data_IF_088086528836
#
_entry.id   IF_088086528836
#
_cell.length_a   1.000
_cell.length_b   1.000
_cell.length_c   1.000
_cell.angle_alpha   90.00
_cell.angle_beta   90.00
_cell.angle_gamma   90.00
#
_symmetry.space_group_name_H-M   'P 1'
#
loop_
_entity.id
_entity.type
_entity.pdbx_description
1 polymer ?
#
# COMPACT_ATOMS: atom_id res chain seq x y z
N UNK A 1 -43.50 18.26 2.57
CA UNK A 1 -43.07 19.14 1.90
C UNK A 1 -42.42 19.83 2.56
N UNK A 2 -42.25 20.47 3.49
CA UNK A 2 -41.04 21.54 4.40
C UNK A 2 -40.28 20.78 4.56
N UNK A 3 -39.97 20.44 5.10
CA UNK A 3 -38.70 19.48 5.66
C UNK A 3 -37.40 19.64 4.86
N UNK A 4 -37.40 19.54 3.32
CA UNK A 4 -36.47 19.20 2.49
C UNK A 4 -36.13 20.24 2.09
N UNK A 5 -36.78 21.41 2.21
CA UNK A 5 -36.70 23.21 1.69
C UNK A 5 -36.19 23.39 2.72
N UNK A 6 -36.43 23.46 4.08
CA UNK A 6 -35.60 23.83 5.52
C UNK A 6 -33.79 23.39 5.17
N UNK A 7 -34.08 22.05 4.77
CA UNK A 7 -32.66 21.45 4.64
C UNK A 7 -31.81 21.77 3.50
N UNK A 8 -32.29 21.94 2.49
CA UNK A 8 -31.60 23.13 1.65
C UNK A 8 -31.75 24.35 2.23
N UNK A 9 -31.87 25.01 2.56
CA UNK A 9 -31.83 26.35 3.07
C UNK A 9 -30.52 26.48 4.15
N UNK A 10 -30.69 25.73 4.64
CA UNK A 10 -29.40 25.49 6.05
C UNK A 10 -28.08 24.96 5.28
N UNK A 11 -28.34 24.06 4.26
CA UNK A 11 -26.84 23.68 3.88
C UNK A 11 -26.57 24.71 2.96
N UNK A 12 -27.52 25.31 1.96
CA UNK A 12 -27.29 26.35 1.22
C UNK A 12 -26.38 27.43 2.08
N UNK A 13 -26.94 28.01 3.35
CA UNK A 13 -26.68 29.19 4.32
C UNK A 13 -25.19 28.69 4.75
N UNK A 14 -24.84 27.32 5.15
CA UNK A 14 -23.95 26.79 5.45
C UNK A 14 -22.78 26.65 4.37
N UNK A 15 -22.99 26.54 3.84
CA UNK A 15 -21.89 25.98 2.40
C UNK A 15 -21.62 28.14 2.05
N UNK A 16 -22.60 28.70 1.89
CA UNK A 16 -22.22 30.29 1.54
C UNK A 16 -21.36 31.06 2.92
N UNK A 17 -22.04 30.51 4.02
CA UNK A 17 -20.52 30.71 5.28
C UNK A 17 -19.45 30.22 5.46
N UNK A 18 -18.98 28.70 4.44
CA UNK A 18 -17.99 27.96 4.84
C UNK A 18 -17.43 28.94 3.15
N UNK A 19 -17.57 29.29 2.07
CA UNK A 19 -17.04 29.90 1.34
C UNK A 19 -16.79 31.37 1.28
N UNK A 20 -17.31 32.30 2.26
CA UNK A 20 -17.70 33.28 2.85
C UNK A 20 -15.85 33.92 3.04
N UNK A 21 -15.15 33.37 3.56
CA UNK A 21 -14.01 32.87 3.98
C UNK A 21 -12.80 33.50 2.95
N UNK A 22 -13.07 32.81 1.82
CA UNK A 22 -12.84 31.93 0.88
C UNK A 22 -12.37 32.61 -0.51
N UNK A 23 -11.33 33.89 0.02
CA UNK A 23 -10.78 34.99 -0.86
C UNK A 23 -10.21 34.10 -2.09
N UNK A 24 -11.00 33.39 -3.49
CA UNK A 24 -10.38 32.71 -4.44
C UNK A 24 -9.94 34.08 -5.68
N UNK A 25 -10.07 35.20 -5.28
CA UNK A 25 -9.56 36.31 -6.25
C UNK A 25 -8.29 36.11 -6.57
N UNK A 26 -7.38 35.84 -5.48
CA UNK A 26 -5.98 35.60 -6.13
C UNK A 26 -5.94 34.02 -6.71
N UNK A 27 -6.36 33.17 -6.45
CA UNK A 27 -6.27 32.28 -7.34
C UNK A 27 -6.99 32.03 -8.51
N UNK A 28 -8.11 32.85 -8.96
CA UNK A 28 -8.82 32.47 -10.37
C UNK A 28 -7.81 33.67 -11.09
N UNK A 29 -7.02 35.00 -10.70
CA UNK A 29 -6.40 36.04 -11.38
C UNK A 29 -4.85 35.14 -11.38
N UNK A 30 -4.37 34.13 -10.54
CA UNK A 30 -3.46 33.35 -11.44
C UNK A 30 -3.62 32.31 -11.97
N UNK A 31 -5.15 31.81 -12.06
CA UNK A 31 -5.14 30.99 -13.21
C UNK A 31 -5.92 31.38 -14.35
N UNK A 32 -6.56 32.46 -13.94
CA UNK A 32 -6.17 33.66 -15.46
C UNK A 32 -5.09 33.65 -16.43
N UNK A 33 -4.20 34.00 -15.56
CA UNK A 33 -2.95 34.54 -15.99
C UNK A 33 -2.23 33.40 -16.93
N UNK A 34 -1.84 31.88 -16.05
CA UNK A 34 -1.76 30.89 -16.85
C UNK A 34 -2.62 30.27 -18.08
N UNK A 35 -3.81 30.99 -18.19
CA UNK A 35 -4.54 30.39 -19.21
C UNK A 35 -4.35 31.31 -20.13
N UNK A 36 -3.97 32.78 -20.19
CA UNK A 36 -3.59 33.69 -20.46
C UNK A 36 -1.94 33.45 -21.54
N UNK A 37 -0.91 33.04 -20.16
CA UNK A 37 0.13 33.14 -21.15
C UNK A 37 0.22 31.93 -21.77
N UNK A 38 -0.74 30.48 -22.00
CA UNK A 38 -0.51 29.53 -22.74
C UNK A 38 -1.09 30.24 -24.50
N UNK A 39 -1.89 30.81 -24.49
CA UNK A 39 -2.40 31.54 -25.55
C UNK A 39 -2.11 32.61 -26.32
N UNK A 40 -1.23 33.34 -26.05
CA UNK A 40 -0.94 34.68 -26.78
C UNK A 40 0.86 35.03 -27.00
N UNK A 41 1.39 34.66 -28.05
CA UNK A 41 2.22 35.09 -28.56
C UNK A 41 3.79 35.41 -28.19
N UNK A 42 4.67 35.47 -28.29
CA UNK A 42 6.08 35.82 -28.41
C UNK A 42 6.11 37.36 -28.92
N UNK A 43 7.02 38.09 -28.12
CA UNK A 43 6.76 39.39 -28.92
C UNK A 43 8.00 40.28 -28.21
N UNK A 44 9.31 40.32 -28.51
CA UNK A 44 10.75 41.14 -28.77
C UNK A 44 10.35 42.06 -28.17
N UNK A 45 10.67 43.24 -27.08
CA UNK A 45 10.83 44.45 -26.84
C UNK A 45 12.12 44.43 -26.55
N UNK A 46 13.37 44.90 -27.13
CA UNK A 46 14.69 45.54 -26.95
C UNK A 46 14.48 47.11 -26.06
N UNK A 47 15.12 47.23 -24.81
CA UNK A 47 14.78 48.27 -24.03
C UNK A 47 15.88 49.23 -24.99
N UNK A 48 15.09 50.49 -24.90
CA UNK A 48 16.01 51.97 -25.43
C UNK A 48 16.74 52.18 -24.63
N UNK A 49 17.98 52.39 -25.47
CA UNK A 49 19.34 53.10 -24.34
C UNK A 49 18.74 54.69 -24.23
N UNK A 50 18.01 54.98 -23.00
CA UNK A 50 17.77 56.55 -22.77
C UNK A 50 19.48 56.91 -22.58
N UNK A 51 19.80 58.03 -23.47
CA UNK A 51 21.48 58.72 -22.82
C UNK A 51 20.84 59.89 -21.90
N UNK A 52 21.27 59.43 -19.98
CA UNK A 52 20.62 60.05 -18.97
C UNK A 52 22.59 60.76 -18.74
N UNK A 53 22.44 62.23 -18.62
CA UNK A 53 23.67 62.87 -18.84
C UNK A 53 23.83 63.03 -17.10
N UNK A 54 24.49 62.08 -16.96
CA UNK A 54 25.13 62.13 -15.28
C UNK A 54 25.65 63.16 -14.77
N UNK A 55 25.36 64.69 -13.89
CA UNK A 55 26.71 65.45 -12.97
C UNK A 55 27.10 64.74 -12.10
N UNK A 56 28.50 64.28 -12.06
CA UNK A 56 29.46 63.63 -11.07
C UNK A 56 29.48 63.68 -9.94
N UNK A 57 28.82 64.97 -8.93
CA UNK A 57 28.60 65.43 -7.84
C UNK A 57 27.38 64.40 -7.02
N UNK A 58 26.48 64.15 -8.18
CA UNK A 58 25.26 63.42 -7.44
C UNK A 58 25.52 62.15 -7.52
N UNK A 59 26.21 61.32 -8.54
CA UNK A 59 26.59 60.09 -8.61
C UNK A 59 27.13 59.21 -7.30
N UNK A 60 28.18 60.29 -6.63
CA UNK A 60 28.93 59.80 -5.36
C UNK A 60 28.35 59.50 -4.25
N UNK A 61 26.58 60.65 -4.23
CA UNK A 61 25.70 60.62 -3.17
C UNK A 61 25.31 59.52 -3.19
N UNK A 62 24.52 59.01 -4.38
CA UNK A 62 23.70 58.01 -4.97
C UNK A 62 24.63 56.73 -4.89
N UNK A 63 25.69 56.45 -5.17
CA UNK A 63 26.45 55.81 -4.75
C UNK A 63 26.99 54.65 -3.21
N UNK A 64 27.23 55.35 -2.85
CA UNK A 64 26.89 55.70 -0.90
C UNK A 64 25.37 54.87 -0.29
N UNK A 65 24.51 55.78 -0.99
CA UNK A 65 23.01 55.32 -1.06
C UNK A 65 22.85 53.96 -1.39
N UNK A 66 23.35 53.69 -2.61
CA UNK A 66 22.70 52.25 -3.23
C UNK A 66 24.08 51.33 -2.52
N UNK A 67 25.15 51.46 -1.85
CA UNK A 67 25.71 50.57 -1.62
C UNK A 67 24.89 50.04 -0.53
N UNK A 68 24.49 51.27 0.40
CA UNK A 68 23.74 50.56 1.64
C UNK A 68 22.63 49.64 1.23
N UNK A 69 21.97 49.82 0.50
CA UNK A 69 20.71 49.52 0.02
C UNK A 69 20.78 48.34 -0.29
N UNK A 70 22.08 47.75 -1.12
CA UNK A 70 22.62 46.55 -1.74
C UNK A 70 23.40 45.86 -0.39
N UNK A 71 23.92 46.06 0.21
CA UNK A 71 24.30 45.27 2.04
C UNK A 71 23.11 45.15 3.15
N UNK A 72 21.70 46.07 2.68
CA UNK A 72 20.69 45.82 3.16
C UNK A 72 19.76 44.63 2.73
N UNK A 73 19.88 44.60 1.56
CA UNK A 73 19.36 43.84 0.17
C UNK A 73 20.07 42.26 0.12
N UNK A 74 21.33 42.38 0.68
CA UNK A 74 22.21 41.24 0.63
C UNK A 74 21.90 40.74 1.93
N UNK A 75 21.95 41.74 2.87
CA UNK A 75 21.76 40.87 4.63
C UNK A 75 20.16 40.69 4.67
N UNK A 76 19.30 41.39 4.44
CA UNK A 76 17.71 40.16 4.04
C UNK A 76 18.27 39.11 2.93
N UNK A 77 18.55 39.22 2.24
CA UNK A 77 19.14 37.65 1.07
C UNK A 77 19.94 36.87 2.19
N UNK A 78 21.14 36.80 2.68
CA UNK A 78 21.67 36.24 3.59
C UNK A 78 20.81 35.70 4.48
N UNK A 79 19.86 36.65 5.38
CA UNK A 79 19.02 36.56 6.90
C UNK A 79 17.66 35.67 6.37
N UNK A 80 17.65 36.02 5.08
CA UNK A 80 16.40 34.83 4.32
C UNK A 80 17.07 33.84 4.08
N UNK A 81 18.33 33.42 3.95
CA UNK A 81 18.63 32.04 3.46
C UNK A 81 18.75 31.36 4.64
N UNK A 82 18.24 31.79 5.50
CA UNK A 82 17.47 30.65 6.82
C UNK A 82 16.57 30.69 7.56
N UNK A 83 15.77 31.95 6.98
CA UNK A 83 14.40 31.68 7.11
C UNK A 83 13.51 30.82 6.89
N UNK A 84 13.41 29.47 7.04
CA UNK A 84 12.43 29.05 7.37
C UNK A 84 11.85 28.38 6.02
N UNK A 85 12.56 27.42 4.97
CA UNK A 85 11.93 26.56 4.50
C UNK A 85 11.66 25.55 5.82
N UNK A 86 9.82 26.34 6.50
CA UNK A 86 9.26 25.27 6.88
C UNK A 86 9.30 24.44 6.02
N UNK A 87 9.57 22.89 7.13
CA UNK A 87 9.61 21.76 5.96
C UNK A 87 8.43 21.53 5.60
N UNK A 88 7.56 21.65 4.55
CA UNK A 88 6.69 21.35 4.74
C UNK A 88 6.41 19.65 4.89
N UNK A 89 6.29 19.27 5.88
CA UNK A 89 5.86 17.72 6.10
C UNK A 89 5.00 17.09 5.61
N UNK A 90 4.94 17.53 4.46
CA UNK A 90 3.96 16.35 3.42
C UNK A 90 4.53 14.98 4.03
N UNK A 91 3.28 14.17 4.08
CA UNK A 91 2.83 12.81 5.28
C UNK A 91 4.62 12.61 5.49
N UNK A 92 4.63 12.70 7.08
CA UNK A 92 5.80 12.95 7.81
C UNK A 92 7.02 11.78 7.56
N UNK A 93 8.38 12.00 7.90
CA UNK A 93 9.77 11.26 7.28
C UNK A 93 9.28 9.56 6.91
N UNK A 94 9.49 9.50 5.94
CA UNK A 94 9.59 7.72 5.47
C UNK A 94 10.20 7.15 6.81
N UNK A 95 9.41 5.95 7.46
CA UNK A 95 10.51 5.15 8.51
C UNK A 95 11.42 3.90 7.67
N UNK A 96 10.47 3.64 6.55
CA UNK A 96 11.24 2.67 5.70
C UNK A 96 10.88 2.51 4.19
N UNK A 97 11.69 2.52 3.05
CA UNK A 97 11.63 2.57 1.90
C UNK A 97 11.73 1.39 1.28
N UNK A 98 11.39 0.26 0.49
CA UNK A 98 11.69 -0.60 -0.45
C UNK A 98 11.48 -0.36 -1.44
N UNK A 99 12.67 -0.81 -2.75
CA UNK A 99 12.36 -0.88 -3.99
C UNK A 99 11.83 -2.44 -4.08
N UNK A 100 10.58 -2.67 -5.06
CA UNK A 100 10.66 -3.92 -5.05
C UNK A 100 10.23 -4.03 -6.57
N UNK A 101 10.58 -5.35 -7.39
CA UNK A 101 10.45 -6.24 -8.75
C UNK A 101 9.57 -6.66 -8.73
N UNK A 102 8.38 -6.42 -9.95
CA UNK A 102 7.42 -7.25 -10.07
C UNK A 102 7.51 -8.10 -10.70
N UNK A 103 8.26 -8.49 -11.62
CA UNK A 103 9.09 -9.08 -12.81
C UNK A 103 7.69 -8.77 -14.03
N UNK A 104 7.08 -7.85 -13.58
CA UNK A 104 6.18 -7.60 -15.16
C UNK A 104 7.12 -6.57 -15.93
N UNK A 105 6.09 -6.92 -17.74
CA UNK A 105 6.47 -6.45 -18.67
C UNK A 105 6.60 -4.93 -18.73
N UNK A 106 5.94 -3.95 -17.30
CA UNK A 106 6.16 -3.06 -17.28
C UNK A 106 7.63 -2.37 -16.90
N UNK A 107 8.33 -1.79 -17.41
CA UNK A 107 9.23 -0.97 -16.88
C UNK A 107 9.17 0.14 -16.06
N UNK A 108 8.54 -0.07 -15.16
CA UNK A 108 8.11 0.50 -14.13
C UNK A 108 8.51 0.29 -12.69
N UNK A 109 9.18 1.33 -11.79
CA UNK A 109 9.84 1.51 -10.60
C UNK A 109 8.77 0.92 -9.53
N UNK A 110 8.60 0.09 -8.74
CA UNK A 110 7.93 0.16 -7.90
C UNK A 110 8.36 0.10 -6.24
N UNK A 111 7.83 1.25 -5.44
CA UNK A 111 8.71 0.94 -4.20
C UNK A 111 7.13 0.77 -3.26
N UNK A 112 7.14 0.54 -2.42
CA UNK A 112 7.08 0.48 -0.90
C UNK A 112 7.32 1.42 0.12
N UNK A 113 6.87 2.66 0.69
CA UNK A 113 7.09 3.28 1.90
C UNK A 113 6.17 3.30 2.52
N UNK A 114 7.11 3.45 4.17
CA UNK A 114 5.97 2.95 5.48
C UNK A 114 5.84 4.71 5.96
N UNK A 115 4.86 4.87 6.46
CA UNK A 115 4.59 6.32 6.96
C UNK A 115 4.06 6.13 8.26
N UNK A 116 5.33 6.68 9.98
CA UNK A 116 4.61 6.70 11.11
C UNK A 116 3.16 7.94 10.31
N UNK A 117 1.88 7.20 10.75
CA UNK A 117 0.61 7.75 10.98
C UNK A 117 -0.03 7.93 13.03
N UNK A 118 -0.43 9.12 13.08
CA UNK A 118 -1.03 9.51 14.21
C UNK A 118 -2.56 9.64 14.23
N UNK A 119 -3.61 8.75 14.90
CA UNK A 119 -5.33 8.94 14.78
C UNK A 119 -5.22 10.15 14.90
N UNK A 120 -6.37 10.82 15.12
CA UNK A 120 -6.48 12.14 15.37
C UNK A 120 -6.89 11.93 16.95
N UNK A 121 -7.65 10.55 17.34
CA UNK A 121 -8.49 10.88 18.46
C UNK A 121 -8.11 9.69 19.54
N UNK A 122 -6.33 9.03 19.33
CA UNK A 122 -5.92 8.46 20.46
C UNK A 122 -4.63 8.68 20.81
N UNK A 123 -3.99 8.72 21.88
CA UNK A 123 -2.86 8.54 22.73
C UNK A 123 -1.89 7.76 21.60
N UNK A 124 -0.44 7.89 21.50
CA UNK A 124 0.77 8.07 20.71
C UNK A 124 0.76 6.45 20.39
N UNK A 125 -0.08 5.80 19.44
CA UNK A 125 0.28 4.68 19.04
C UNK A 125 0.87 4.52 18.04
N UNK A 126 1.68 3.76 17.88
CA UNK A 126 2.66 3.68 16.77
C UNK A 126 1.55 2.98 15.80
N UNK A 127 1.58 3.76 15.01
CA UNK A 127 0.86 3.37 13.71
C UNK A 127 1.56 3.57 12.32
N UNK A 128 1.63 2.46 11.38
CA UNK A 128 2.46 2.31 9.99
C UNK A 128 1.39 2.85 8.60
N UNK A 129 1.22 3.55 8.14
CA UNK A 129 0.47 3.48 6.75
C UNK A 129 1.83 2.98 5.64
N UNK A 130 1.65 1.34 5.15
CA UNK A 130 2.39 1.75 4.04
C UNK A 130 1.94 2.04 2.81
N UNK A 131 2.37 2.36 1.89
CA UNK A 131 2.31 3.21 0.69
C UNK A 131 2.54 2.27 -0.33
N UNK A 132 2.28 1.59 -1.56
CA UNK A 132 2.92 1.40 -2.63
C UNK A 132 2.79 2.03 -3.96
N UNK A 133 3.68 2.48 -4.11
CA UNK A 133 4.17 3.87 -5.22
C UNK A 133 4.67 2.75 -6.79
N UNK A 134 4.24 3.04 -8.13
CA UNK A 134 4.20 2.83 -9.06
C UNK A 134 4.54 3.81 -9.88
N UNK A 135 5.25 4.02 -10.36
CA UNK A 135 5.41 4.74 -11.98
C UNK A 135 4.55 5.08 -12.77
N UNK A 136 3.40 6.26 -13.01
CA UNK A 136 2.54 6.02 -14.63
C UNK A 136 3.42 6.53 -15.70
N UNK A 137 2.37 6.33 -16.20
CA UNK A 137 2.72 6.45 -18.43
C UNK A 137 3.63 7.59 -18.56
N UNK A 138 3.37 8.68 -17.91
CA UNK A 138 4.09 9.98 -17.84
C UNK A 138 5.55 9.83 -17.05
N UNK A 139 5.29 8.73 -16.39
CA UNK A 139 6.90 8.71 -15.35
C UNK A 139 6.82 9.10 -13.80
N UNK A 140 5.38 9.80 -13.70
CA UNK A 140 5.14 10.21 -12.50
C UNK A 140 5.03 9.30 -11.44
N UNK A 141 5.48 9.61 -9.92
CA UNK A 141 4.95 8.55 -9.46
C UNK A 141 3.46 8.38 -9.02
N UNK A 142 2.37 7.20 -8.79
CA UNK A 142 0.91 7.12 -8.32
C UNK A 142 1.21 5.93 -6.99
N UNK A 143 -0.15 6.52 -6.31
CA UNK A 143 -0.20 5.38 -5.46
C UNK A 143 -0.70 4.29 -6.31
N UNK A 144 -0.22 3.00 -5.96
CA UNK A 144 -1.14 1.79 -6.11
C UNK A 144 -1.64 1.04 -5.30
N UNK A 145 -1.37 1.19 -4.06
CA UNK A 145 -2.40 0.30 -3.01
C UNK A 145 -1.63 0.83 -1.83
N UNK A 146 -2.37 1.03 -0.78
CA UNK A 146 -2.43 1.76 0.31
C UNK A 146 -2.86 0.76 1.70
N UNK A 147 -1.92 0.81 2.69
CA UNK A 147 -2.44 -0.45 4.19
C UNK A 147 -2.66 0.38 5.57
N UNK A 148 -2.90 0.46 6.29
CA UNK A 148 -2.85 1.14 7.79
C UNK A 148 -2.63 -0.49 8.69
N UNK A 149 -1.61 -0.09 9.49
CA UNK A 149 -0.85 -1.15 10.36
C UNK A 149 -0.98 -0.29 11.75
N UNK A 150 -2.34 -1.04 13.02
CA UNK A 150 -2.03 -0.08 13.52
C UNK A 150 -1.16 -1.00 15.18
N UNK A 151 -0.65 -0.17 15.98
CA UNK A 151 0.08 -0.58 16.78
C UNK A 151 1.23 -1.39 16.27
N UNK A 152 1.76 -0.96 15.05
CA UNK A 152 2.92 -1.49 14.64
C UNK A 152 4.13 -0.58 14.73
N UNK A 153 4.96 -0.62 14.49
CA UNK A 153 6.41 0.29 14.49
C UNK A 153 7.37 -0.22 13.36
N UNK A 154 7.62 -1.46 12.98
CA UNK A 154 8.62 -2.03 12.50
C UNK A 154 8.18 -2.71 11.27
N UNK A 155 8.39 -2.33 10.29
CA UNK A 155 8.14 -2.75 8.93
C UNK A 155 9.11 -3.90 9.04
N UNK A 156 8.49 -5.16 8.25
CA UNK A 156 9.17 -6.06 7.68
C UNK A 156 9.73 -5.82 6.26
N UNK A 157 11.16 -6.52 5.94
CA UNK A 157 11.38 -6.89 4.34
C UNK A 157 9.97 -7.71 3.74
N UNK A 158 10.19 -6.74 2.50
CA UNK A 158 8.90 -7.09 1.32
C UNK A 158 9.00 -8.38 0.92
N UNK A 159 8.64 -9.33 0.77
CA UNK A 159 8.33 -10.63 0.43
C UNK A 159 7.54 -10.60 -0.96
N UNK A 160 8.21 -11.33 -2.08
CA UNK A 160 7.81 -11.64 -3.79
C UNK A 160 7.67 -12.93 -4.23
N UNK A 161 6.45 -13.11 -4.38
CA UNK A 161 5.88 -14.58 -4.87
C UNK A 161 6.19 -14.47 -6.55
N UNK A 162 7.09 -14.76 -7.29
CA UNK A 162 6.91 -14.81 -8.46
C UNK A 162 6.56 -15.60 -9.19
N UNK A 163 5.24 -15.51 -10.31
CA UNK A 163 4.47 -16.54 -11.28
C UNK A 163 5.46 -17.28 -12.51
N UNK A 164 5.54 -18.25 -13.03
CA UNK A 164 6.50 -18.36 -13.72
C UNK A 164 6.11 -18.04 -15.18
N UNK A 165 4.33 -18.20 -15.13
CA UNK A 165 3.67 -17.73 -17.03
C UNK A 165 2.89 -16.76 -16.88
N UNK A 166 3.57 -15.72 -16.91
CA UNK A 166 2.66 -14.39 -17.40
C UNK A 166 2.20 -13.55 -16.50
N UNK A 167 1.99 -14.01 -15.24
CA UNK A 167 1.25 -13.76 -13.87
C UNK A 167 1.47 -12.58 -13.26
N UNK A 168 1.81 -11.39 -12.71
CA UNK A 168 1.99 -10.77 -12.19
C UNK A 168 2.28 -11.04 -10.76
N UNK A 169 3.38 -10.70 -10.22
CA UNK A 169 4.02 -11.53 -9.18
C UNK A 169 3.05 -10.89 -7.56
N UNK A 170 3.26 -11.71 -6.63
CA UNK A 170 2.22 -11.49 -5.14
C UNK A 170 3.31 -10.70 -4.55
N UNK A 171 2.92 -9.94 -3.44
CA UNK A 171 3.41 -9.20 -3.00
C UNK A 171 3.23 -9.21 -0.76
N UNK A 172 3.84 -9.71 -0.46
CA UNK A 172 3.47 -9.54 0.89
C UNK A 172 4.34 -8.75 1.63
N UNK A 173 3.55 -7.26 2.52
CA UNK A 173 3.95 -6.83 3.44
C UNK A 173 3.33 -7.17 4.92
N UNK A 174 4.43 -7.04 5.37
CA UNK A 174 4.45 -6.84 6.85
C UNK A 174 4.90 -6.17 7.68
N UNK A 175 4.23 -6.21 9.42
CA UNK A 175 4.57 -5.36 9.99
C UNK A 175 5.01 -5.85 11.34
N UNK A 176 5.71 -5.84 12.51
CA UNK A 176 5.92 -6.14 13.43
C UNK A 176 5.66 -4.70 14.58
N UNK A 177 4.58 -5.60 15.64
CA UNK A 177 4.65 -4.72 16.91
C UNK A 177 5.68 -4.90 17.39
N UNK A 178 6.10 -3.42 18.31
CA UNK A 178 7.14 -3.25 18.93
C UNK A 178 7.99 -4.02 19.95
N UNK A 179 6.94 -4.66 20.56
CA UNK A 179 7.03 -5.75 21.51
C UNK A 179 7.36 -7.23 21.34
N UNK A 180 7.20 -7.31 19.60
CA UNK A 180 7.18 -8.18 18.67
C UNK A 180 6.08 -9.53 19.34
N UNK A 181 5.00 -9.03 20.15
CA UNK A 181 3.60 -9.93 20.39
C UNK A 181 2.76 -10.79 19.01
N UNK A 182 2.72 -9.53 17.94
CA UNK A 182 2.07 -10.04 16.71
C UNK A 182 2.61 -9.60 15.54
N UNK A 183 2.32 -10.08 14.44
CA UNK A 183 2.11 -9.32 13.25
C UNK A 183 1.08 -8.96 12.53
N UNK A 184 1.52 -8.07 11.44
CA UNK A 184 -0.02 -7.91 10.64
C UNK A 184 0.58 -7.81 9.72
N UNK A 185 -0.06 -8.67 8.23
CA UNK A 185 0.20 -8.37 7.06
C UNK A 185 -0.62 -8.40 6.07
N UNK A 186 -0.19 -8.19 5.03
CA UNK A 186 -1.33 -7.82 3.18
C UNK A 186 -0.69 -9.00 2.45
N UNK A 187 -1.35 -9.33 1.67
CA UNK A 187 -1.06 -10.11 0.45
C UNK A 187 -1.75 -9.67 -0.14
N UNK A 188 -0.85 -8.85 -1.28
CA UNK A 188 -1.58 -8.18 -2.31
C UNK A 188 -0.86 -8.80 -3.93
N UNK A 189 -1.75 -8.01 -4.77
CA UNK A 189 -1.61 -8.68 -6.08
C UNK A 189 -2.40 -8.21 -6.98
N UNK A 190 -2.32 -8.21 -8.40
CA UNK A 190 -3.22 -7.88 -9.32
C UNK A 190 -4.59 -8.18 -9.72
N UNK A 191 -5.46 -7.71 -9.41
CA UNK A 191 -6.49 -7.64 -10.10
C UNK A 191 -7.32 -6.72 -11.42
N UNK A 192 -6.66 -7.50 -12.83
CA UNK A 192 -6.67 -6.34 -13.93
C UNK A 192 -5.71 -5.27 -13.60
N UNK A 193 -6.35 -4.52 -14.03
CA UNK A 193 -5.01 -3.25 -13.71
C UNK A 193 -4.79 -2.62 -12.08
N UNK A 194 -5.11 -3.10 -11.24
CA UNK A 194 -5.05 -2.56 -10.00
C UNK A 194 -4.82 -3.40 -8.92
N UNK A 195 -3.86 -2.89 -7.98
CA UNK A 195 -3.35 -3.67 -6.74
C UNK A 195 -4.70 -4.09 -5.44
N UNK A 196 -4.72 -5.08 -5.20
CA UNK A 196 -5.79 -5.55 -4.38
C UNK A 196 -5.19 -6.03 -3.47
N UNK A 197 -5.99 -6.21 -1.93
CA UNK A 197 -5.70 -6.80 -1.32
C UNK A 197 -6.40 -8.34 -1.21
N UNK A 198 -5.67 -9.80 -1.38
CA UNK A 198 -6.45 -11.15 -1.63
C UNK A 198 -6.34 -11.78 -0.48
N UNK A 199 -5.69 -11.03 0.86
CA UNK A 199 -5.76 -11.45 2.12
C UNK A 199 -5.26 -10.40 3.15
N UNK A 200 -5.57 -9.66 4.01
CA UNK A 200 -5.64 -9.13 5.19
C UNK A 200 -5.61 -9.86 6.39
N UNK A 201 -4.08 -10.23 7.51
CA UNK A 201 -4.60 -10.25 8.91
C UNK A 201 -3.68 -9.09 9.88
N UNK A 202 -4.92 -8.72 11.19
CA UNK A 202 -4.51 -7.84 11.46
C UNK A 202 -4.36 -8.43 13.17
N UNK A 203 -2.92 -8.38 13.97
CA UNK A 203 -2.67 -9.24 15.45
C UNK A 203 -2.60 -10.25 15.36
N UNK A 204 -1.73 -11.02 14.69
CA UNK A 204 -1.53 -12.34 14.43
C UNK A 204 -0.43 -12.17 15.66
N UNK A 205 -1.05 -12.91 16.50
CA UNK A 205 -0.10 -13.43 17.90
C UNK A 205 0.73 -14.48 17.54
N UNK A 206 2.18 -13.78 17.75
CA UNK A 206 2.84 -14.89 18.03
C UNK A 206 3.63 -15.07 16.55
N UNK A 207 2.84 -14.18 15.12
CA UNK A 207 3.09 -14.56 14.28
C UNK A 207 4.46 -14.83 13.34
N UNK A 208 4.71 -15.72 12.50
CA UNK A 208 5.84 -15.31 11.70
C UNK A 208 5.16 -15.33 10.21
N UNK A 209 5.70 -15.08 9.14
CA UNK A 209 6.03 -15.05 7.68
C UNK A 209 6.81 -15.18 6.80
N UNK A 210 6.65 -16.18 5.89
CA UNK A 210 7.51 -16.37 5.30
C UNK A 210 7.13 -16.83 4.06
N UNK A 211 8.12 -17.12 2.82
CA UNK A 211 7.74 -17.58 1.51
C UNK A 211 8.98 -18.90 1.45
N UNK A 212 8.05 -20.19 0.98
CA UNK A 212 9.02 -21.22 0.95
C UNK A 212 8.44 -22.36 -0.42
N UNK A 213 9.11 -22.78 -0.64
CA UNK A 213 8.36 -23.31 -2.44
C UNK A 213 7.63 -22.89 -2.98
N UNK A 214 7.00 -21.50 -3.22
CA UNK A 214 6.19 -20.28 -3.92
C UNK A 214 4.63 -20.24 -2.71
N UNK A 215 5.10 -20.98 -1.76
CA UNK A 215 3.70 -20.78 -1.00
C UNK A 215 4.13 -19.44 0.44
N UNK A 216 3.11 -19.30 0.90
CA UNK A 216 2.88 -18.34 1.81
C UNK A 216 3.01 -19.41 3.44
N UNK A 217 3.82 -19.53 4.06
CA UNK A 217 4.08 -20.45 5.45
C UNK A 217 4.11 -19.09 6.53
N UNK A 218 2.61 -19.02 7.09
CA UNK A 218 2.21 -18.46 8.09
C UNK A 218 2.27 -19.31 9.50
N UNK A 219 3.42 -19.04 10.33
CA UNK A 219 2.90 -19.39 11.67
C UNK A 219 2.00 -18.55 12.91
N UNK A 220 1.61 -18.98 13.70
CA UNK A 220 0.79 -17.79 14.71
C UNK A 220 0.47 -19.29 16.10
N UNK A 221 0.36 -18.04 17.28
CA UNK A 221 -0.42 -19.22 17.89
C UNK A 221 -1.91 -18.74 18.63
N UNK A 222 -2.51 -19.68 18.59
CA UNK A 222 -3.73 -19.98 19.00
C UNK A 222 -4.22 -20.71 20.44
N UNK A 223 -5.10 -20.17 21.50
CA UNK A 223 -5.55 -20.25 22.33
C UNK A 223 -6.13 -22.68 22.19
N UNK A 224 -5.39 -22.91 22.90
CA UNK A 224 -5.40 -24.65 22.96
C UNK A 224 -7.46 -24.54 23.15
N UNK A 225 -7.74 -24.96 22.35
CA UNK A 225 -9.56 -25.51 22.42
C UNK A 225 -9.37 -27.00 23.22
N UNK A 226 -8.64 -27.23 24.60
CA UNK A 226 -9.51 -28.34 25.57
C UNK A 226 -10.83 -28.90 25.37
N UNK A 227 -12.31 -29.03 24.67
CA UNK A 227 -13.24 -29.56 25.27
C UNK A 227 -12.91 -29.93 27.05
N UNK A 228 -13.46 -29.44 27.53
CA UNK A 228 -13.71 -29.64 28.97
C UNK A 228 -13.50 -28.54 30.03
N UNK A 229 -11.82 -28.06 29.66
CA UNK A 229 -11.28 -27.04 30.45
C UNK A 229 -10.44 -25.69 29.86
N UNK A 230 -10.87 -24.68 29.72
CA UNK A 230 -10.48 -23.20 29.48
C UNK A 230 -9.10 -23.03 30.25
N UNK A 231 -7.85 -23.86 30.20
CA UNK A 231 -6.77 -23.48 31.21
C UNK A 231 -6.34 -21.82 30.38
N UNK A 232 -6.57 -21.15 30.98
CA UNK A 232 -6.42 -19.83 30.09
C UNK A 232 -5.02 -19.36 29.40
N UNK A 233 -3.60 -19.87 29.87
CA UNK A 233 -2.69 -19.81 29.61
C UNK A 233 -2.17 -21.20 28.48
N UNK A 234 -2.74 -21.97 28.32
CA UNK A 234 -1.90 -23.18 26.87
C UNK A 234 -1.86 -22.69 25.54
N UNK A 235 -1.02 -21.21 25.38
CA UNK A 235 -1.16 -21.32 23.59
C UNK A 235 -0.47 -22.58 22.52
N UNK A 236 -1.15 -23.06 21.35
CA UNK A 236 -0.22 -23.97 20.64
C UNK A 236 -0.05 -23.18 19.20
N UNK A 237 1.01 -23.61 18.58
CA UNK A 237 1.30 -23.30 17.45
C UNK A 237 0.06 -23.69 16.40
N UNK A 238 0.25 -22.70 15.53
CA UNK A 238 -0.17 -23.53 14.19
C UNK A 238 0.72 -23.14 13.27
N UNK A 239 0.69 -23.69 11.99
CA UNK A 239 1.17 -23.77 10.83
C UNK A 239 0.22 -23.75 9.82
N UNK A 240 0.16 -22.75 8.64
CA UNK A 240 -0.38 -23.24 7.80
C UNK A 240 0.27 -22.66 6.43
N UNK A 241 0.04 -23.29 5.06
CA UNK A 241 0.59 -23.11 3.92
C UNK A 241 -0.17 -22.44 3.38
N UNK A 242 -0.51 -20.84 2.54
CA UNK A 242 -1.37 -20.44 1.49
C UNK A 242 -0.43 -20.75 0.64
N UNK A 243 -0.95 -21.39 -0.30
CA UNK A 243 -0.91 -21.62 -1.65
C UNK A 243 -1.80 -20.56 -2.74
N UNK A 244 -1.15 -19.57 -3.11
CA UNK A 244 -1.62 -18.36 -3.89
C UNK A 244 -1.82 -18.71 -5.23
N UNK A 245 -3.03 -18.31 -5.68
CA UNK A 245 -2.86 -18.78 -7.60
C UNK A 245 -3.75 -17.51 -7.94
N UNK A 246 -3.54 -17.85 -9.20
CA UNK A 246 -4.34 -16.45 -9.74
C UNK A 246 -4.88 -16.82 -11.48
N UNK A 247 -6.33 -16.24 -11.94
CA UNK A 247 -6.77 -16.76 -12.75
C UNK A 247 -6.39 -15.74 -14.44
N UNK A 248 -5.82 -15.87 -15.45
CA UNK A 248 -5.81 -15.37 -16.38
C UNK A 248 -7.04 -14.88 -17.08
N UNK A 249 -7.33 -13.80 -18.43
CA UNK A 249 -8.22 -13.73 -19.06
C UNK A 249 -8.83 -14.94 -19.61
N UNK A 250 -8.02 -16.10 -20.01
CA UNK A 250 -8.44 -17.59 -20.32
C UNK A 250 -9.30 -18.63 -19.50
N UNK A 251 -9.25 -18.22 -18.16
CA UNK A 251 -9.56 -18.98 -17.37
C UNK A 251 -8.75 -20.02 -16.69
N UNK A 252 -7.31 -19.72 -17.54
CA UNK A 252 -6.61 -20.65 -16.38
C UNK A 252 -5.76 -20.35 -15.75
N UNK A 253 -6.03 -21.58 -14.23
CA UNK A 253 -5.26 -21.16 -13.11
C UNK A 253 -3.51 -21.03 -13.47
N UNK A 254 -2.98 -20.28 -12.67
CA UNK A 254 -1.07 -20.35 -12.32
C UNK A 254 -0.95 -20.24 -10.54
N UNK A 255 -0.29 -20.86 -10.20
CA UNK A 255 0.76 -21.17 -9.09
C UNK A 255 1.78 -21.52 -9.45
N UNK A 256 2.83 -20.53 -8.51
CA UNK A 256 4.17 -20.64 -8.07
C UNK A 256 4.36 -22.34 -7.17
N UNK A 257 3.59 -22.64 -6.61
CA UNK A 257 3.45 -24.27 -6.25
C UNK A 257 3.71 -25.18 -7.07
N UNK A 258 4.28 -25.97 -6.88
CA UNK A 258 3.99 -27.12 -7.94
C UNK A 258 4.33 -28.58 -6.58
N UNK A 259 5.09 -28.36 -5.99
CA UNK A 259 5.50 -29.69 -4.68
C UNK A 259 5.56 -28.54 -3.63
N UNK A 260 4.93 -29.12 -2.12
CA UNK A 260 4.66 -28.77 -1.64
C UNK A 260 5.12 -29.98 -0.34
N UNK A 261 6.20 -29.37 0.63
CA UNK A 261 6.64 -30.50 2.08
C UNK A 261 5.66 -29.57 3.28
N UNK A 262 5.08 -30.61 4.27
CA UNK A 262 4.45 -30.06 4.86
C UNK A 262 4.77 -31.07 6.00
N UNK A 263 4.47 -30.45 7.78
CA UNK A 263 4.15 -31.69 8.76
C UNK A 263 3.06 -31.94 8.62
N UNK A 264 2.83 -33.68 9.57
CA UNK A 264 1.01 -33.95 9.80
C UNK A 264 1.14 -32.85 10.84
N UNK A 265 -0.15 -32.12 11.11
CA UNK A 265 -0.55 -31.11 12.21
C UNK A 265 -0.58 -29.85 11.28
N UNK A 266 0.31 -29.86 10.30
CA UNK A 266 -0.20 -28.28 9.40
C UNK A 266 -1.41 -28.38 8.79
N UNK A 267 -2.09 -26.78 8.31
CA UNK A 267 -2.56 -26.61 7.62
C UNK A 267 -2.18 -26.17 5.89
N UNK A 268 -3.04 -26.29 5.29
CA UNK A 268 -2.98 -25.85 3.34
C UNK A 268 -4.14 -24.69 3.68
N UNK A 269 -4.14 -23.73 3.02
CA UNK A 269 -4.69 -22.92 2.51
C UNK A 269 -4.82 -22.41 0.54
N UNK A 270 -5.55 -22.83 -0.32
CA UNK A 270 -5.49 -22.31 -1.25
C UNK A 270 -6.34 -21.14 -1.28
N UNK A 271 -5.42 -19.99 -1.62
CA UNK A 271 -5.72 -18.18 -1.72
C UNK A 271 -5.40 -17.81 -3.03
N UNK A 272 -6.98 -17.30 -3.21
CA UNK A 272 -7.47 -17.14 -4.79
C UNK A 272 -7.00 -15.47 -4.96
N UNK A 273 -7.67 -14.70 -6.07
CA UNK A 273 -7.55 -14.01 -6.47
C UNK A 273 -9.50 -13.60 -6.59
N UNK A 274 -10.17 -14.72 -6.70
CA UNK A 274 -11.69 -14.96 -7.32
C UNK A 274 -11.95 -15.95 -6.59
N UNK A 275 -13.16 -16.47 -6.58
CA UNK A 275 -13.87 -17.32 -5.79
C UNK A 275 -13.25 -19.00 -6.30
N UNK A 276 -12.58 -20.08 -5.56
CA UNK A 276 -12.22 -20.86 -5.78
C UNK A 276 -13.04 -21.96 -6.15
N UNK A 277 -13.34 -22.91 -7.10
CA UNK A 277 -13.43 -24.25 -7.26
C UNK A 277 -12.22 -25.33 -7.31
N UNK A 278 -11.60 -25.07 -5.32
CA UNK A 278 -10.94 -26.41 -5.32
C UNK A 278 -11.52 -27.62 -4.78
N UNK A 279 -10.81 -28.79 -5.46
CA UNK A 279 -11.01 -30.15 -5.31
C UNK A 279 -9.96 -31.24 -4.82
N UNK A 280 -9.82 -32.16 -3.78
CA UNK A 280 -8.67 -33.19 -3.45
C UNK A 280 -8.98 -33.98 -4.58
N UNK A 281 -8.13 -34.50 -5.18
CA UNK A 281 -7.92 -35.57 -5.77
C UNK A 281 -8.14 -36.92 -5.17
N UNK A 282 -7.63 -37.18 -3.95
CA UNK A 282 -7.52 -38.48 -3.81
C UNK A 282 -7.63 -37.91 -1.78
N UNK A 283 -8.52 -37.81 -1.37
CA UNK A 283 -9.45 -37.22 -0.02
C UNK A 283 -8.85 -38.25 1.13
N UNK A 284 -7.57 -38.66 1.05
CA UNK A 284 -7.51 -39.49 2.40
C UNK A 284 -6.17 -39.10 3.18
N UNK A 285 -5.68 -37.80 2.77
CA UNK A 285 -4.84 -37.23 3.56
C UNK A 285 -4.92 -35.92 4.27
N UNK A 286 -5.67 -34.88 3.50
CA UNK A 286 -6.01 -33.38 3.15
C UNK A 286 -7.70 -33.94 3.17
N UNK A 287 -7.97 -33.24 4.40
CA UNK A 287 -9.88 -33.42 4.94
C UNK A 287 -10.02 -31.74 4.97
N UNK A 288 -11.37 -31.48 4.12
CA UNK A 288 -11.80 -30.16 4.41
C UNK A 288 -11.66 -29.79 5.97
N UNK A 289 -11.33 -28.87 5.71
CA UNK A 289 -11.33 -28.01 7.28
C UNK A 289 -12.13 -26.38 7.02
N UNK A 290 -12.85 -26.51 7.97
CA UNK A 290 -13.50 -24.50 7.97
C UNK A 290 -12.63 -24.37 9.18
N UNK A 291 -12.01 -23.04 9.26
CA UNK A 291 -11.59 -22.56 10.58
C UNK A 291 -12.37 -21.87 11.28
N UNK A 292 -13.62 -21.49 11.25
CA UNK A 292 -14.80 -21.09 11.87
C UNK A 292 -14.61 -19.62 11.83
N UNK A 293 -15.42 -18.56 12.43
CA UNK A 293 -15.10 -17.31 12.10
C UNK A 293 -13.80 -16.69 13.23
N UNK A 294 -14.01 -17.41 14.17
CA UNK A 294 -12.58 -16.75 15.34
C UNK A 294 -11.16 -17.04 15.32
N UNK A 295 -10.72 -17.76 13.95
CA UNK A 295 -8.98 -17.74 13.92
C UNK A 295 -9.17 -17.24 12.40
N UNK A 296 -9.59 -17.30 11.44
CA UNK A 296 -9.14 -16.80 10.11
C UNK A 296 -10.50 -16.47 9.36
N UNK A 297 -10.16 -14.87 8.18
CA UNK A 297 -10.51 -14.31 8.00
C UNK A 297 -11.84 -15.02 6.79
N UNK A 298 -13.20 -15.06 7.24
CA UNK A 298 -13.83 -16.35 6.15
C UNK A 298 -13.91 -15.78 4.70
N UNK A 299 -12.67 -16.12 4.24
CA UNK A 299 -12.52 -15.45 2.81
C UNK A 299 -13.07 -16.49 1.88
N UNK A 300 -13.98 -15.86 0.61
CA UNK A 300 -14.61 -17.19 0.30
C UNK A 300 -14.26 -17.64 -1.13
N UNK A 301 -12.34 -16.57 -1.42
CA UNK A 301 -11.63 -16.81 -2.63
C UNK A 301 -10.97 -17.94 -1.63
N UNK A 302 -10.88 -18.59 -0.48
CA UNK A 302 -10.09 -19.38 0.00
C UNK A 302 -10.60 -20.51 1.23
N UNK A 303 -10.03 -22.15 0.22
CA UNK A 303 -10.25 -23.71 0.65
C UNK A 303 -9.28 -23.70 1.58
N UNK A 304 -9.38 -24.68 2.44
CA UNK A 304 -8.52 -24.87 3.73
C UNK A 304 -8.54 -26.20 3.96
N UNK A 305 -7.50 -27.31 4.15
CA UNK A 305 -7.37 -28.49 4.42
C UNK A 305 -6.38 -28.60 5.57
N UNK A 306 -6.69 -29.54 6.37
CA UNK A 306 -6.25 -30.00 7.53
C UNK A 306 -5.36 -31.57 7.31
N UNK A 307 -4.03 -31.14 7.44
CA UNK A 307 -3.02 -32.74 7.20
C UNK A 307 -3.06 -33.63 8.32
N UNK A 308 -4.17 -35.01 8.65
CA UNK A 308 -4.18 -35.57 9.36
C UNK A 308 -3.28 -37.16 9.30
N UNK A 309 -2.72 -37.11 8.28
CA UNK A 309 -2.04 -38.74 8.13
C UNK A 309 -0.52 -38.21 7.40
N UNK A 310 0.58 -38.78 7.54
CA UNK A 310 1.72 -38.54 6.65
C UNK A 310 1.37 -39.68 5.15
N UNK A 311 2.27 -38.88 4.39
CA UNK A 311 2.04 -39.78 2.59
C UNK A 311 2.13 -38.86 1.74
N UNK A 312 1.69 -38.55 0.62
CA UNK A 312 1.48 -37.78 -0.99
C UNK A 312 0.10 -37.83 -1.21
N UNK A 313 -0.48 -36.43 -1.29
CA UNK A 313 -1.26 -36.23 -2.42
C UNK A 313 -1.44 -35.10 -2.78
N UNK A 314 -2.53 -34.98 -3.81
CA UNK A 314 -2.93 -34.10 -5.03
C UNK A 314 -4.38 -33.04 -4.47
N UNK A 315 -3.56 -31.91 -4.80
CA UNK A 315 -4.62 -31.30 -4.50
C UNK A 315 -4.98 -30.23 -6.14
N UNK A 316 -6.11 -30.47 -6.58
CA UNK A 316 -6.23 -29.88 -7.91
C UNK A 316 -7.32 -28.17 -7.97
N UNK A 317 -6.71 -27.67 -8.42
CA UNK A 317 -7.47 -26.23 -8.59
C UNK A 317 -7.92 -26.20 -9.81
N UNK A 318 -9.44 -25.98 -9.57
CA UNK A 318 -10.05 -26.19 -10.84
C UNK A 318 -10.65 -24.51 -11.68
N UNK A 319 -10.43 -23.71 -12.98
CA UNK A 319 -11.33 -23.55 -13.48
C UNK A 319 -12.37 -23.24 -13.21
N UNK A 320 -13.44 -22.05 -13.00
CA UNK A 320 -14.47 -21.39 -13.13
C UNK A 320 -15.14 -21.85 -14.30
N UNK A 321 -15.12 -21.49 -15.23
CA UNK A 321 -15.56 -21.28 -16.77
C UNK A 321 -14.83 -22.81 -17.38
N UNK A 322 -15.78 -23.47 -17.97
CA UNK A 322 -15.62 -24.28 -19.75
C UNK A 322 -14.77 -23.81 -20.41
N UNK A 323 -13.44 -24.22 -20.41
CA UNK A 323 -11.98 -24.05 -20.83
C UNK A 323 -10.73 -23.59 -20.95
N UNK A 324 -11.02 -23.49 -19.61
CA UNK A 324 -9.39 -22.90 -18.73
C UNK A 324 -8.58 -24.24 -17.87
N UNK A 325 -7.54 -24.40 -18.26
CA UNK A 325 -6.72 -25.05 -17.60
C UNK A 325 -6.25 -25.36 -16.09
N UNK A 326 -7.02 -25.95 -15.37
CA UNK A 326 -6.72 -26.32 -14.30
C UNK A 326 -5.47 -27.03 -13.66
N UNK A 327 -4.59 -26.62 -12.18
CA UNK A 327 -3.39 -27.50 -11.93
C UNK A 327 -3.33 -27.92 -10.73
N UNK A 328 -2.26 -29.07 -10.92
CA UNK A 328 -2.54 -30.06 -9.29
C UNK A 328 -1.20 -29.73 -8.75
N UNK A 329 -1.10 -29.90 -7.58
CA UNK A 329 0.10 -29.78 -6.72
C UNK A 329 0.15 -30.98 -5.92
N UNK A 330 1.39 -31.17 -6.50
CA UNK A 330 1.99 -32.68 -5.04
C UNK A 330 2.07 -32.00 -3.78
N UNK A 331 1.37 -32.24 -2.64
CA UNK A 331 1.50 -32.43 -1.29
C UNK A 331 2.30 -33.47 -0.67
N UNK A 332 3.56 -33.39 0.12
CA UNK A 332 4.73 -34.51 0.14
C UNK A 332 4.11 -34.25 2.33
N UNK A 333 3.40 -35.04 2.71
CA UNK A 333 3.32 -34.40 4.42
C UNK A 333 3.93 -35.63 5.21
N UNK A 334 5.32 -34.91 5.80
CA UNK A 334 6.22 -35.90 6.66
C UNK A 334 5.41 -36.17 8.18
#
# INVERSE_FOLDING_TARGET
>A
MNEINDIKEKIKKESERFFSGFNNEKMSKSVLSKINSNYGEKRKNKPSIYKITFNSSIAARISVILACFVIIITSVFFFKGKALYEKNDMMGKPVSQQKIDLNDTSYNDKWITFFKINKPNKVLQGNLLAVLWETGINGDYQMAYSSMFENSSKPEPVRIIAFNNEQPSIIIISTKSPDKQYIHYRVVGYSGSRIVAFMEQNYVTGGEIAVIDGAIKETRLVPGIIYDKKQNNDMHEVVTYYIPYQINESGDIYTSVENLKISKGDYIAVLGNENTPVETLTPNLLVDWNPGSEFLNDNKNTKFFRTENTGQEEIYIKPLYEGGQGRKISVLIQ
#
